data_IF_527308656781
#
_entry.id   IF_527308656781
#
_cell.length_a   1.000
_cell.length_b   1.000
_cell.length_c   1.000
_cell.angle_alpha   90.00
_cell.angle_beta   90.00
_cell.angle_gamma   90.00
#
_symmetry.space_group_name_H-M   'P 1'
#
loop_
_entity.id
_entity.type
_entity.pdbx_description
1 polymer ?
#
# COMPACT_ATOMS: atom_id res chain seq x y z
N UNK A 1 3.56 11.17 -47.27
CA UNK A 1 4.42 10.05 -47.47
C UNK A 1 4.20 8.74 -46.97
N UNK A 2 2.52 7.99 -46.90
CA UNK A 2 1.97 7.33 -45.84
C UNK A 2 2.25 5.95 -46.86
N UNK A 3 2.57 4.81 -46.44
CA UNK A 3 2.61 3.94 -46.65
C UNK A 3 1.59 2.78 -47.49
N UNK A 4 1.73 2.61 -48.49
CA UNK A 4 0.81 1.74 -49.45
C UNK A 4 1.08 0.37 -49.30
N UNK A 5 1.02 -0.23 -48.58
CA UNK A 5 1.84 -1.50 -48.19
C UNK A 5 1.11 -1.63 -46.65
N UNK A 6 -0.33 -2.57 -46.84
CA UNK A 6 -0.63 -2.86 -45.20
C UNK A 6 -0.06 -4.26 -44.58
N UNK A 7 0.78 -3.14 -43.31
CA UNK A 7 1.33 -4.00 -42.71
C UNK A 7 1.00 -3.61 -41.37
N UNK A 8 -0.07 -4.23 -40.52
CA UNK A 8 -1.25 -3.79 -39.27
C UNK A 8 0.38 -3.91 -38.16
N UNK A 9 0.85 -2.69 -37.63
CA UNK A 9 2.18 -3.45 -36.65
C UNK A 9 1.19 -3.42 -35.14
N UNK A 10 1.80 -4.75 -34.62
CA UNK A 10 1.60 -5.02 -33.37
C UNK A 10 1.91 -4.90 -32.09
N UNK A 11 1.55 -4.13 -31.56
CA UNK A 11 1.97 -3.59 -30.00
C UNK A 11 1.61 -4.54 -28.76
N UNK A 12 2.67 -4.47 -28.32
CA UNK A 12 2.69 -5.78 -26.79
C UNK A 12 1.97 -4.83 -25.78
N UNK A 13 1.71 -5.27 -24.29
CA UNK A 13 1.40 -4.79 -23.43
C UNK A 13 1.44 -5.43 -22.28
N UNK A 14 2.82 -5.41 -21.56
CA UNK A 14 2.52 -6.59 -20.51
C UNK A 14 2.09 -5.94 -19.31
N UNK A 15 1.25 -6.85 -18.45
CA UNK A 15 0.04 -6.84 -17.93
C UNK A 15 0.34 -7.95 -16.86
N UNK A 16 0.06 -7.71 -15.06
CA UNK A 16 0.66 -8.64 -13.88
C UNK A 16 -1.03 -9.15 -13.78
N UNK A 17 -1.30 -10.35 -13.75
CA UNK A 17 -3.14 -10.78 -13.65
C UNK A 17 -2.96 -10.38 -12.54
N UNK A 18 -2.44 -10.75 -11.64
CA UNK A 18 -3.08 -10.23 -9.89
C UNK A 18 -1.52 -9.96 -9.16
N UNK A 19 -1.62 -8.81 -8.43
CA UNK A 19 -0.71 -9.09 -7.20
C UNK A 19 -1.49 -7.99 -6.22
N UNK A 20 -0.56 -8.41 -4.94
CA UNK A 20 -0.80 -7.31 -3.61
C UNK A 20 0.43 -7.06 -3.16
N UNK A 21 0.45 -5.81 -3.46
CA UNK A 21 1.60 -5.25 -2.80
C UNK A 21 1.95 -4.17 -1.80
N UNK A 22 2.85 -4.38 -1.20
CA UNK A 22 3.10 -4.03 0.30
C UNK A 22 3.48 -2.40 0.20
N UNK A 23 3.82 -1.50 0.76
CA UNK A 23 4.57 -0.68 0.91
C UNK A 23 5.02 0.07 2.48
N UNK A 24 5.78 -0.06 2.44
CA UNK A 24 6.22 0.99 4.02
C UNK A 24 6.34 2.00 4.07
N UNK A 25 5.85 2.80 4.88
CA UNK A 25 6.26 4.48 4.63
C UNK A 25 6.49 4.64 6.53
N UNK A 26 7.30 5.62 6.18
CA UNK A 26 7.50 6.43 7.94
C UNK A 26 7.37 7.70 7.55
N UNK A 27 7.30 8.50 8.77
CA UNK A 27 7.01 9.89 9.06
C UNK A 27 7.22 10.38 10.23
N UNK A 28 8.33 11.45 10.18
CA UNK A 28 9.36 11.68 11.34
C UNK A 28 8.88 13.26 11.48
N UNK A 29 8.67 12.71 13.09
CA UNK A 29 7.99 14.01 13.58
C UNK A 29 9.20 15.59 13.92
N UNK A 30 10.50 15.04 14.02
CA UNK A 30 11.51 16.40 13.94
C UNK A 30 11.65 16.86 12.53
N UNK A 31 11.60 15.87 11.78
CA UNK A 31 11.13 16.61 10.01
C UNK A 31 9.99 17.57 9.88
N UNK A 32 8.80 16.85 10.32
CA UNK A 32 7.40 17.38 10.33
C UNK A 32 7.70 18.64 10.85
N UNK A 33 7.94 19.10 12.29
CA UNK A 33 8.32 20.14 12.02
C UNK A 33 9.21 21.68 12.22
N UNK A 34 10.12 20.93 11.25
CA UNK A 34 11.19 21.66 10.63
C UNK A 34 10.35 22.60 9.05
N UNK A 35 9.37 21.20 8.44
CA UNK A 35 8.96 21.50 7.49
C UNK A 35 7.27 22.28 7.58
N UNK A 36 7.13 22.24 8.67
CA UNK A 36 5.23 23.13 9.32
C UNK A 36 4.42 22.18 8.81
N UNK A 37 4.48 20.64 8.50
CA UNK A 37 3.95 19.26 8.41
C UNK A 37 2.94 18.92 9.24
N UNK A 38 1.81 19.50 9.56
CA UNK A 38 0.67 19.31 10.57
C UNK A 38 -0.05 17.78 10.36
N UNK A 39 -1.23 18.01 11.59
CA UNK A 39 -2.31 17.02 11.66
C UNK A 39 -3.11 17.00 10.36
N UNK A 40 -3.56 18.17 9.73
CA UNK A 40 -4.37 18.50 8.78
C UNK A 40 -3.79 17.83 7.55
N UNK A 41 -2.45 18.14 7.04
CA UNK A 41 -1.67 17.54 6.02
C UNK A 41 -1.82 16.19 6.24
N UNK A 42 -1.55 15.52 7.20
CA UNK A 42 -1.12 13.91 8.23
C UNK A 42 -2.91 13.43 7.34
N UNK A 43 -4.08 14.28 7.79
CA UNK A 43 -4.90 13.75 7.59
C UNK A 43 -5.47 13.45 5.87
N UNK A 44 -5.15 14.69 5.45
CA UNK A 44 -5.18 14.86 3.72
C UNK A 44 -4.33 13.41 3.46
N UNK A 45 -3.17 13.63 3.71
CA UNK A 45 -2.04 12.15 3.02
C UNK A 45 -2.96 10.90 3.33
N UNK A 46 -3.58 10.64 4.58
CA UNK A 46 -4.35 9.47 4.88
C UNK A 46 -5.49 9.39 3.91
N UNK A 47 -6.02 10.35 3.34
CA UNK A 47 -7.58 10.86 2.42
C UNK A 47 -6.59 10.13 1.05
N UNK A 48 -5.65 10.50 0.82
CA UNK A 48 -4.92 10.58 -0.52
C UNK A 48 -4.33 9.02 -1.04
N UNK A 49 -4.25 8.46 0.26
CA UNK A 49 -3.37 6.99 -0.05
C UNK A 49 -4.56 6.27 -0.23
N UNK A 50 -6.00 6.40 1.09
CA UNK A 50 -7.01 5.74 0.52
C UNK A 50 -7.94 5.42 -0.85
N UNK A 51 -7.98 6.94 -1.72
CA UNK A 51 -8.28 7.55 -2.57
C UNK A 51 -7.25 7.60 -3.57
N UNK A 52 -5.96 7.01 -3.80
CA UNK A 52 -4.86 6.87 -4.81
C UNK A 52 -5.01 6.63 -6.08
N UNK A 53 -5.92 5.36 -6.16
CA UNK A 53 -6.43 4.80 -7.69
C UNK A 53 -7.68 5.17 -8.23
N UNK A 54 -8.35 5.53 -7.15
CA UNK A 54 -9.67 5.94 -7.70
C UNK A 54 -10.07 6.85 -8.72
N UNK A 55 -8.85 7.83 -8.71
CA UNK A 55 -8.60 9.07 -9.61
C UNK A 55 -8.02 8.43 -10.92
N UNK A 56 -6.70 7.62 -10.74
CA UNK A 56 -5.45 7.41 -11.31
C UNK A 56 -6.19 5.98 -12.80
N UNK A 57 -6.66 6.13 -13.55
CA UNK A 57 -7.22 4.83 -14.40
C UNK A 57 -7.11 5.40 -15.96
N UNK A 58 -6.40 4.14 -15.95
CA UNK A 58 -5.70 4.02 -17.88
C UNK A 58 -5.52 3.06 -18.12
N UNK A 59 -5.40 2.89 -19.43
CA UNK A 59 -5.32 1.43 -19.81
C UNK A 59 -4.16 0.58 -19.72
N UNK A 60 -3.07 1.33 -19.31
CA UNK A 60 -1.88 1.07 -18.50
C UNK A 60 -2.05 0.13 -17.45
N UNK A 61 -2.82 0.55 -16.27
CA UNK A 61 -3.01 0.50 -15.01
C UNK A 61 -4.10 -0.81 -14.67
N UNK A 62 -4.87 -0.60 -15.53
CA UNK A 62 -6.01 -1.72 -15.14
C UNK A 62 -6.89 -0.98 -14.17
N UNK A 63 -7.49 -2.22 -13.12
CA UNK A 63 -7.97 -1.84 -11.65
C UNK A 63 -7.00 -2.10 -10.59
N UNK A 64 -6.59 -1.18 -10.39
CA UNK A 64 -5.47 -0.94 -8.94
C UNK A 64 -6.95 -0.70 -7.47
N UNK A 65 -6.37 -0.99 -6.34
CA UNK A 65 -7.43 -0.37 -5.43
C UNK A 65 -6.18 -0.55 -4.10
N UNK A 66 -6.26 0.49 -3.36
CA UNK A 66 -6.08 0.14 -2.06
C UNK A 66 -6.59 -0.59 -1.04
N UNK A 67 -6.33 -1.85 -0.49
CA UNK A 67 -6.51 -2.84 0.28
C UNK A 67 -7.06 -3.02 1.43
N UNK A 68 -5.88 -2.52 2.34
CA UNK A 68 -5.31 -2.38 3.53
C UNK A 68 -4.29 -0.64 3.92
N UNK A 69 -4.71 -0.63 5.06
CA UNK A 69 -4.04 0.74 5.33
C UNK A 69 -3.84 0.99 6.88
N UNK A 70 -2.59 0.41 7.47
CA UNK A 70 -2.43 0.42 8.78
C UNK A 70 -1.45 0.98 9.32
N UNK A 71 -1.64 1.37 9.98
CA UNK A 71 -0.65 2.85 10.95
C UNK A 71 -0.46 2.79 12.52
N UNK A 72 1.42 2.80 12.55
CA UNK A 72 1.54 2.37 13.97
C UNK A 72 2.29 3.79 14.32
N UNK A 73 1.03 4.61 15.49
CA UNK A 73 1.55 5.51 16.23
C UNK A 73 2.27 5.60 17.03
N UNK A 74 3.08 6.08 16.82
CA UNK A 74 4.25 6.50 18.43
C UNK A 74 3.28 7.41 19.66
N UNK A 75 3.88 7.85 20.62
CA UNK A 75 3.60 8.37 21.94
C UNK A 75 4.35 9.40 21.57
N UNK A 76 6.04 9.01 21.16
CA UNK A 76 7.13 9.78 21.36
C UNK A 76 7.92 10.12 20.06
N UNK A 77 7.53 11.32 19.76
CA UNK A 77 8.50 12.01 18.68
C UNK A 77 9.46 11.33 17.71
N UNK A 78 10.35 10.41 18.83
CA UNK A 78 11.28 9.62 18.70
C UNK A 78 11.41 8.33 18.26
N UNK A 79 9.69 7.63 18.15
CA UNK A 79 9.70 6.53 18.44
C UNK A 79 9.34 5.78 19.62
N UNK A 80 9.03 4.75 19.64
CA UNK A 80 8.66 4.09 21.30
C UNK A 80 8.99 2.58 20.96
N UNK A 81 9.34 2.27 19.26
CA UNK A 81 9.54 0.76 19.02
C UNK A 81 10.60 0.89 17.14
N UNK A 82 11.00 -0.23 17.34
CA UNK A 82 11.73 0.07 15.92
C UNK A 82 10.81 -0.51 14.59
N UNK A 83 10.86 -0.06 14.03
CA UNK A 83 9.96 -0.09 12.71
C UNK A 83 9.60 -1.65 11.93
N UNK A 84 11.26 -1.98 12.02
CA UNK A 84 10.76 -3.65 11.63
C UNK A 84 9.82 -4.62 12.07
N UNK A 85 10.06 -4.35 13.73
CA UNK A 85 9.18 -5.08 14.22
C UNK A 85 7.66 -4.93 14.38
N UNK A 86 7.34 -3.67 13.94
CA UNK A 86 5.84 -3.48 14.05
C UNK A 86 5.40 -3.81 12.44
N UNK A 87 6.66 -3.51 11.34
CA UNK A 87 5.65 -4.48 10.24
C UNK A 87 6.02 -5.63 10.17
N UNK A 88 6.74 -6.58 11.09
CA UNK A 88 6.61 -8.11 11.24
C UNK A 88 5.29 -8.42 11.65
N UNK A 89 4.58 -7.74 12.51
CA UNK A 89 3.08 -7.81 12.92
C UNK A 89 2.40 -7.65 12.14
N UNK A 90 2.50 -7.54 10.78
CA UNK A 90 1.65 -7.45 9.91
C UNK A 90 2.22 -8.69 9.07
N UNK A 91 0.99 -10.05 9.08
CA UNK A 91 1.44 -11.23 8.05
C UNK A 91 0.23 -11.57 6.80
N UNK A 92 1.19 -11.47 5.53
CA UNK A 92 0.31 -11.61 4.48
C UNK A 92 0.42 -13.32 3.93
N UNK A 93 -0.95 -14.15 3.77
CA UNK A 93 -0.78 -15.41 3.65
C UNK A 93 -1.69 -15.80 2.88
N UNK A 94 -1.15 -16.56 1.96
CA UNK A 94 -2.36 -17.31 0.85
C UNK A 94 -3.38 -18.11 1.81
N UNK A 95 -4.94 -17.80 1.43
CA UNK A 95 -6.03 -18.07 2.16
C UNK A 95 -6.05 -19.42 1.02
N UNK A 96 -6.13 -19.58 -0.27
CA UNK A 96 -5.93 -20.76 -0.99
C UNK A 96 -4.62 -21.76 -1.39
N UNK A 97 -5.09 -22.36 -2.37
CA UNK A 97 -3.66 -23.64 -2.60
C UNK A 97 -3.00 -22.59 -3.34
N UNK A 98 -1.14 -22.69 -2.55
CA UNK A 98 -0.17 -22.18 -2.94
C UNK A 98 -0.13 -22.65 -4.63
N UNK A 99 -0.08 -23.68 -4.68
CA UNK A 99 0.12 -24.08 -5.69
C UNK A 99 -0.43 -23.51 -7.21
N UNK A 100 -1.61 -22.85 -7.23
CA UNK A 100 -2.29 -21.83 -7.63
C UNK A 100 -1.69 -19.99 -8.13
N UNK A 101 -1.63 -19.56 -8.75
CA UNK A 101 -1.40 -18.36 -8.64
C UNK A 101 -2.59 -17.51 -8.06
N UNK A 102 -2.23 -16.68 -7.00
CA UNK A 102 -3.32 -15.46 -7.17
C UNK A 102 -4.13 -14.66 -8.25
N UNK A 103 -5.31 -14.45 -8.17
CA UNK A 103 -6.45 -14.52 -8.92
C UNK A 103 -7.19 -12.95 -8.33
N UNK A 104 -7.41 -13.10 -6.85
CA UNK A 104 -7.73 -12.05 -6.05
C UNK A 104 -7.62 -11.86 -5.25
N UNK A 105 -8.20 -10.44 -4.14
CA UNK A 105 -7.69 -10.44 -3.06
C UNK A 105 -7.95 -11.28 -1.76
N UNK A 106 -9.47 -11.76 -2.15
CA UNK A 106 -10.13 -13.05 -1.21
C UNK A 106 -8.84 -14.53 -1.02
N UNK A 107 -7.72 -14.30 -2.79
CA UNK A 107 -6.66 -15.61 -2.16
C UNK A 107 -5.75 -15.03 -1.05
N UNK A 108 -5.69 -13.84 -0.60
CA UNK A 108 -5.13 -13.80 0.97
C UNK A 108 -5.48 -13.14 2.23
N UNK A 109 -4.90 -13.52 2.97
CA UNK A 109 -5.38 -13.14 4.46
C UNK A 109 -4.16 -12.45 4.82
N UNK A 110 -4.65 -11.40 5.54
CA UNK A 110 -3.90 -10.26 6.18
C UNK A 110 -4.39 -10.22 6.95
N UNK A 111 -3.01 -10.59 8.23
CA UNK A 111 -3.08 -10.83 9.98
C UNK A 111 -2.31 -9.57 10.20
N UNK A 112 -3.13 -8.99 11.36
CA UNK A 112 -2.09 -7.81 12.06
C UNK A 112 -2.73 -8.86 13.86
N UNK A 113 -0.73 -8.91 14.09
CA UNK A 113 -0.46 -9.22 15.48
C UNK A 113 -1.36 -8.23 16.37
N UNK A 114 -2.05 -7.78 17.16
CA UNK A 114 -2.47 -6.91 17.66
C UNK A 114 -2.07 -7.00 19.34
N UNK A 115 -1.87 -8.11 19.33
CA UNK A 115 -1.47 -8.46 21.42
C UNK A 115 0.06 -7.93 21.10
N UNK A 116 0.78 -8.25 20.45
CA UNK A 116 2.41 -7.95 20.14
C UNK A 116 2.81 -6.50 20.05
N UNK A 117 1.40 -5.46 20.07
CA UNK A 117 1.90 -4.00 19.87
C UNK A 117 2.29 -3.81 21.18
N UNK A 118 3.60 -3.08 21.07
CA UNK A 118 4.78 -2.60 21.90
C UNK A 118 3.88 -1.35 22.82
N UNK A 119 4.29 -1.42 24.33
CA UNK A 119 3.66 -0.25 24.87
C UNK A 119 4.32 1.09 24.27
N UNK A 120 3.13 2.38 23.98
CA UNK A 120 3.41 3.42 23.41
C UNK A 120 3.23 3.41 22.13
N UNK A 121 2.82 2.31 21.45
CA UNK A 121 2.73 2.11 19.91
C UNK A 121 0.56 1.42 19.49
N UNK A 122 0.10 2.76 19.28
CA UNK A 122 -1.31 2.86 19.00
C UNK A 122 -1.21 2.20 17.32
N UNK A 123 -2.01 1.11 17.02
CA UNK A 123 -2.48 0.50 16.09
C UNK A 123 -3.86 1.23 15.23
N UNK A 124 -3.67 1.59 14.48
CA UNK A 124 -4.90 2.30 13.71
C UNK A 124 -5.20 1.67 12.29
N UNK A 125 -6.41 0.83 12.07
CA UNK A 125 -6.58 0.72 10.97
C UNK A 125 -7.68 1.29 9.68
N UNK A 126 -7.11 1.88 8.92
CA UNK A 126 -8.29 3.21 8.10
C UNK A 126 -8.70 2.29 6.80
N UNK A 127 -8.53 1.69 7.07
CA UNK A 127 -9.74 -0.03 5.37
C UNK A 127 -9.67 -1.10 6.03
#
# INVERSE_FOLDING_TARGET
>A
ERAETGGSEMGRKFTVPYALYCCHGFISVPFALETGFNENDLALFWEALLNMFEHDRSAARGQMATRKLIVFKHDSALGNAHAHKLFELVKVKRSTDEAKPPRDFSDYIVEIDRESVPTGVTLEEKI
#
